data_IF_707758932468
#
_entry.id   IF_707758932468
#
_cell.length_a   1.000
_cell.length_b   1.000
_cell.length_c   1.000
_cell.angle_alpha   90.00
_cell.angle_beta   90.00
_cell.angle_gamma   90.00
#
_symmetry.space_group_name_H-M   'P 1'
#
loop_
_entity.id
_entity.type
_entity.pdbx_description
1 polymer ?
#
# COMPACT_ATOMS: atom_id res chain seq x y z
N UNK A 1 16.81 -39.49 -23.62
CA UNK A 1 16.91 -38.22 -22.68
C UNK A 1 15.30 -37.61 -22.24
N UNK A 2 15.32 -38.50 -21.21
CA UNK A 2 14.27 -37.95 -20.15
C UNK A 2 13.49 -36.73 -19.89
N UNK A 3 12.93 -36.15 -20.43
CA UNK A 3 12.14 -34.80 -19.95
C UNK A 3 11.08 -35.16 -19.16
N UNK A 4 11.55 -34.82 -17.74
CA UNK A 4 10.51 -35.02 -16.28
C UNK A 4 9.45 -34.29 -17.02
N UNK A 5 9.08 -33.67 -17.68
CA UNK A 5 7.02 -32.73 -17.93
C UNK A 5 7.56 -32.37 -15.85
N UNK A 6 7.66 -31.11 -15.66
CA UNK A 6 6.51 -30.40 -14.64
C UNK A 6 5.26 -30.38 -15.05
N UNK A 7 4.20 -31.39 -14.69
CA UNK A 7 2.87 -31.35 -14.80
C UNK A 7 2.53 -30.33 -14.32
N UNK A 8 1.56 -29.50 -15.33
CA UNK A 8 0.51 -28.30 -14.81
C UNK A 8 -0.10 -28.23 -13.67
N UNK A 9 -0.74 -29.43 -13.79
CA UNK A 9 -1.27 -29.77 -12.38
C UNK A 9 -0.92 -29.76 -11.24
N UNK A 10 0.45 -29.33 -11.22
CA UNK A 10 1.25 -29.36 -9.90
C UNK A 10 0.99 -28.13 -9.09
N UNK A 11 1.16 -27.05 -10.04
CA UNK A 11 1.06 -25.42 -9.87
C UNK A 11 -0.21 -25.14 -9.47
N UNK A 12 -1.32 -26.03 -9.81
CA UNK A 12 -2.50 -25.20 -9.44
C UNK A 12 -3.31 -25.56 -7.43
N UNK A 13 -2.72 -26.74 -7.32
CA UNK A 13 -2.68 -27.57 -5.89
C UNK A 13 -1.23 -26.95 -5.13
N UNK A 14 -0.48 -25.87 -5.39
CA UNK A 14 0.54 -25.25 -4.56
C UNK A 14 -0.21 -23.92 -4.26
N UNK A 15 -1.16 -23.22 -5.44
CA UNK A 15 -2.16 -21.87 -5.34
C UNK A 15 -2.97 -22.74 -4.36
N UNK A 16 -3.83 -23.61 -4.71
CA UNK A 16 -4.67 -23.27 -3.53
C UNK A 16 -4.32 -23.65 -1.72
N UNK A 17 -3.61 -24.46 -1.68
CA UNK A 17 -2.37 -24.15 -0.13
C UNK A 17 -2.06 -22.84 0.01
N UNK A 18 -2.13 -22.07 -0.61
CA UNK A 18 -1.26 -20.63 -0.51
C UNK A 18 -2.05 -19.66 -0.20
N UNK A 19 -3.86 -19.61 -0.69
CA UNK A 19 -4.55 -18.76 -0.75
C UNK A 19 -5.96 -19.30 0.58
N UNK A 20 -5.58 -20.88 1.29
CA UNK A 20 -7.01 -21.07 1.85
C UNK A 20 -6.98 -20.97 3.01
N UNK A 21 -6.33 -20.17 4.13
CA UNK A 21 -6.25 -19.89 5.06
C UNK A 21 -6.96 -18.94 5.56
N UNK A 22 -8.08 -18.64 6.73
CA UNK A 22 -9.09 -17.95 7.13
C UNK A 22 -8.73 -16.68 8.02
N UNK A 23 -7.27 -15.99 7.17
CA UNK A 23 -6.93 -14.67 7.27
C UNK A 23 -6.88 -14.17 6.22
N UNK A 24 -7.52 -13.58 5.07
CA UNK A 24 -7.35 -12.96 3.84
C UNK A 24 -6.61 -11.47 3.95
N UNK A 25 -5.06 -12.45 4.01
CA UNK A 25 -3.83 -11.15 3.43
C UNK A 25 -4.06 -11.35 1.89
N UNK A 26 -4.36 -10.02 1.39
CA UNK A 26 -3.80 -10.07 0.04
C UNK A 26 -2.84 -10.91 -1.08
N UNK A 27 -3.15 -10.72 -2.01
CA UNK A 27 -1.74 -11.54 -2.93
C UNK A 27 -0.64 -10.84 -2.57
N UNK A 28 0.39 -11.95 -2.73
CA UNK A 28 2.28 -11.33 -2.26
C UNK A 28 1.87 -9.95 -2.65
N UNK A 29 1.62 -9.92 -3.71
CA UNK A 29 1.90 -8.56 -5.10
C UNK A 29 0.89 -7.67 -4.79
N UNK A 30 -0.12 -7.38 -4.04
CA UNK A 30 -0.86 -7.02 -3.69
C UNK A 30 -0.45 -5.98 -1.92
N UNK A 31 -0.02 -6.94 -1.18
CA UNK A 31 0.45 -6.56 -0.10
C UNK A 31 1.65 -6.07 -0.18
N UNK A 32 2.67 -6.36 -1.29
CA UNK A 32 3.86 -5.31 -1.55
C UNK A 32 3.33 -3.71 -2.05
N UNK A 33 2.88 -3.93 -2.65
CA UNK A 33 2.18 -2.30 -3.63
C UNK A 33 1.64 -1.90 -2.07
N UNK A 34 0.65 -2.18 -1.53
CA UNK A 34 0.32 -1.48 -0.36
C UNK A 34 1.99 -1.26 0.71
N UNK A 35 2.22 -2.13 1.12
CA UNK A 35 3.66 -1.65 1.64
C UNK A 35 4.33 -0.29 1.20
N UNK A 36 5.00 -0.41 -0.07
CA UNK A 36 4.95 0.77 -1.08
C UNK A 36 4.77 2.00 -0.59
N UNK A 37 3.73 1.93 -0.82
CA UNK A 37 2.31 3.17 -0.84
C UNK A 37 2.62 3.79 0.71
N UNK A 38 1.93 2.80 1.71
CA UNK A 38 2.54 2.97 3.11
C UNK A 38 3.83 3.58 3.38
N UNK A 39 4.95 3.43 2.84
CA UNK A 39 5.67 3.85 3.35
C UNK A 39 6.32 5.38 2.72
N UNK A 40 5.74 5.04 1.77
CA UNK A 40 5.65 6.40 0.85
C UNK A 40 5.21 7.80 1.49
N UNK A 41 3.68 7.18 2.21
CA UNK A 41 3.04 8.09 2.75
C UNK A 41 3.61 8.50 3.89
N UNK A 42 4.75 7.63 5.01
CA UNK A 42 5.32 8.00 5.71
C UNK A 42 6.44 8.50 6.22
N UNK A 43 6.84 8.33 4.94
CA UNK A 43 8.13 9.47 4.78
C UNK A 43 7.44 10.98 4.29
N UNK A 44 6.52 11.19 3.60
CA UNK A 44 6.00 12.30 3.46
C UNK A 44 5.30 13.03 4.41
N UNK A 45 4.65 12.68 5.71
CA UNK A 45 3.96 12.89 6.78
C UNK A 45 5.23 13.03 7.81
N UNK A 46 6.85 12.55 7.43
CA UNK A 46 7.63 12.18 8.36
C UNK A 46 8.58 13.32 8.76
N UNK A 47 9.57 13.58 9.45
CA UNK A 47 10.17 14.53 9.79
C UNK A 47 11.70 14.43 9.36
N UNK A 48 12.16 13.80 8.65
CA UNK A 48 13.17 13.48 7.73
C UNK A 48 12.90 14.73 6.15
N UNK A 49 13.85 15.62 6.24
CA UNK A 49 13.24 16.98 5.03
C UNK A 49 13.34 16.29 4.10
N UNK A 50 14.66 15.58 3.90
CA UNK A 50 14.62 14.70 2.50
C UNK A 50 13.99 13.98 2.32
N UNK A 51 13.46 12.39 2.91
CA UNK A 51 12.34 11.80 2.90
C UNK A 51 11.37 12.23 2.38
N UNK A 52 10.77 13.59 2.91
CA UNK A 52 9.74 14.28 2.63
C UNK A 52 10.02 15.11 1.30
N UNK A 53 10.89 15.26 1.02
CA UNK A 53 11.03 15.81 -0.58
C UNK A 53 11.03 15.01 -1.48
N UNK A 54 11.61 13.69 -1.50
CA UNK A 54 11.64 12.59 -2.23
C UNK A 54 10.14 11.71 -2.52
N UNK A 55 9.61 11.52 -1.43
CA UNK A 55 8.23 11.48 -1.36
C UNK A 55 7.02 11.93 -1.89
N UNK A 56 7.44 13.49 -1.43
CA UNK A 56 6.55 14.50 -2.27
C UNK A 56 6.51 14.55 -3.54
N UNK A 57 8.50 14.19 -4.13
CA UNK A 57 8.48 14.49 -6.14
C UNK A 57 7.44 13.10 -6.61
N UNK A 58 7.88 12.01 -5.31
CA UNK A 58 7.13 10.52 -6.00
C UNK A 58 5.62 10.61 -6.33
N UNK A 59 5.11 11.16 -5.24
CA UNK A 59 3.86 10.84 -4.97
C UNK A 59 2.66 11.85 -5.87
N UNK A 60 3.40 13.05 -5.77
CA UNK A 60 2.92 14.34 -7.02
C UNK A 60 3.43 14.98 -8.16
N UNK A 61 4.82 14.39 -8.85
CA UNK A 61 5.33 14.73 -9.46
C UNK A 61 4.98 14.25 -10.39
N UNK A 62 3.94 13.22 -10.87
CA UNK A 62 4.08 12.69 -11.97
C UNK A 62 1.86 12.35 -12.24
N UNK A 63 1.17 13.36 -11.35
CA UNK A 63 -0.23 13.09 -11.41
C UNK A 63 -0.78 13.58 -12.82
N UNK A 64 -0.43 13.91 -14.03
CA UNK A 64 -1.25 14.17 -14.47
C UNK A 64 -0.35 13.20 -16.06
N UNK A 65 0.64 12.28 -15.67
CA UNK A 65 1.35 11.65 -16.75
C UNK A 65 0.44 10.99 -17.30
N UNK A 66 -0.33 10.50 -18.59
CA UNK A 66 -1.07 9.78 -19.12
C UNK A 66 -0.76 8.00 -19.32
N UNK A 67 0.92 8.09 -19.24
CA UNK A 67 1.48 6.88 -19.09
C UNK A 67 1.55 6.68 -17.86
N UNK A 68 1.29 5.58 -17.07
CA UNK A 68 1.48 5.51 -15.79
C UNK A 68 2.93 4.61 -16.18
N UNK A 69 3.85 5.22 -15.53
CA UNK A 69 5.42 4.64 -15.18
C UNK A 69 5.51 3.45 -14.17
N UNK A 70 5.79 2.19 -14.70
CA UNK A 70 5.91 0.75 -13.63
C UNK A 70 6.60 1.83 -12.42
N UNK A 71 5.69 0.96 -11.12
CA UNK A 71 5.91 1.10 -9.80
C UNK A 71 5.83 3.12 -9.54
N UNK A 72 5.30 3.71 -10.42
CA UNK A 72 5.11 4.76 -10.18
C UNK A 72 3.60 5.24 -9.05
N UNK A 73 3.45 6.26 -8.40
CA UNK A 73 2.63 6.34 -7.95
C UNK A 73 0.89 6.03 -8.28
N UNK A 74 0.79 6.62 -9.58
CA UNK A 74 -0.27 6.49 -10.30
C UNK A 74 -0.55 5.11 -10.75
N UNK A 75 0.54 4.28 -11.34
CA UNK A 75 0.55 3.12 -11.51
C UNK A 75 0.30 1.95 -10.26
N UNK A 76 0.67 2.51 -9.12
CA UNK A 76 0.51 1.25 -7.91
C UNK A 76 -0.91 1.66 -7.60
N UNK A 77 -1.55 2.80 -7.19
CA UNK A 77 -2.99 3.31 -7.55
C UNK A 77 -3.82 2.46 -8.05
N UNK A 78 -3.49 2.16 -9.42
CA UNK A 78 -4.12 1.63 -10.56
C UNK A 78 -4.18 -0.13 -10.12
N UNK A 79 -2.94 -0.60 -9.86
CA UNK A 79 -2.83 -2.22 -9.75
C UNK A 79 -3.81 -2.32 -8.16
N UNK A 80 -3.88 -1.49 -7.41
CA UNK A 80 -4.50 -1.29 -6.28
C UNK A 80 -5.77 -0.90 -6.59
N UNK A 81 -6.75 -0.40 -7.86
CA UNK A 81 -7.91 -0.19 -7.97
C UNK A 81 -8.58 1.10 -7.08
N UNK A 82 -7.54 1.68 -6.58
CA UNK A 82 -7.44 3.25 -6.01
C UNK A 82 -7.53 4.54 -6.93
N UNK A 83 -8.76 5.58 -6.63
CA UNK A 83 -8.52 6.71 -7.20
C UNK A 83 -6.90 7.71 -6.95
N UNK A 84 -6.44 7.81 -7.78
CA UNK A 84 -4.91 7.64 -7.43
C UNK A 84 -5.19 9.53 -7.04
N UNK A 85 -6.49 10.44 -7.41
CA UNK A 85 -6.84 12.54 -7.46
C UNK A 85 -7.24 11.99 -5.84
N UNK A 86 -7.88 11.18 -5.62
CA UNK A 86 -8.68 11.16 -4.09
C UNK A 86 -7.44 10.70 -2.97
N UNK A 87 -6.45 9.74 -3.39
CA UNK A 87 -5.68 9.26 -2.54
C UNK A 87 -4.35 10.41 -2.34
N UNK A 88 -4.15 10.86 -3.16
CA UNK A 88 -3.20 12.11 -3.62
C UNK A 88 -3.51 13.86 -2.45
N UNK A 89 -4.76 14.18 -2.81
CA UNK A 89 -5.67 14.54 -2.27
C UNK A 89 -5.61 14.07 -0.58
N UNK A 90 -6.23 13.31 -0.35
CA UNK A 90 -6.20 12.91 1.37
C UNK A 90 -4.99 12.92 2.15
N UNK A 91 -3.78 12.22 0.92
CA UNK A 91 -1.96 12.27 1.35
C UNK A 91 -1.92 13.62 1.64
N UNK A 92 -2.42 14.61 0.67
CA UNK A 92 -1.86 16.40 0.91
C UNK A 92 -2.63 16.87 2.25
N UNK A 93 -3.51 17.07 2.63
CA UNK A 93 -4.20 16.93 3.54
C UNK A 93 -3.95 16.26 5.02
N UNK A 94 -2.98 14.90 4.61
CA UNK A 94 -2.51 14.54 6.11
C UNK A 94 -1.99 15.52 7.42
N UNK A 95 -1.81 15.66 8.48
CA UNK A 95 -1.39 16.45 9.37
C UNK A 95 0.52 15.50 9.45
N UNK A 96 1.05 16.54 9.28
CA UNK A 96 2.41 15.68 9.90
C UNK A 96 2.95 15.19 10.84
N UNK A 97 3.79 14.12 11.13
CA UNK A 97 3.48 13.68 12.16
C UNK A 97 4.29 14.11 13.67
N UNK A 98 5.24 15.54 13.31
CA UNK A 98 5.58 16.63 14.34
C UNK A 98 6.73 15.87 14.74
N UNK A 99 7.41 15.98 16.16
CA UNK A 99 8.37 15.22 17.03
C UNK A 99 8.17 14.26 17.48
N UNK A 100 6.91 13.62 17.12
CA UNK A 100 6.04 12.39 17.46
C UNK A 100 6.96 10.86 16.90
N UNK A 101 7.29 9.93 17.58
CA UNK A 101 7.97 8.62 16.84
C UNK A 101 6.92 7.84 16.19
N UNK A 102 5.60 8.07 16.34
CA UNK A 102 4.30 7.53 15.90
C UNK A 102 3.07 8.11 15.25
N UNK A 103 2.93 7.90 13.75
CA UNK A 103 1.80 8.70 13.23
C UNK A 103 0.17 8.78 13.98
N UNK A 104 -0.24 9.80 13.68
CA UNK A 104 -1.17 10.65 14.43
C UNK A 104 -2.61 9.71 14.41
N UNK A 105 -2.83 8.76 13.30
CA UNK A 105 -3.98 8.22 13.13
C UNK A 105 -3.84 7.21 13.53
N UNK A 106 -2.66 6.07 14.33
CA UNK A 106 -2.43 4.69 14.65
C UNK A 106 -2.93 4.94 16.36
N UNK A 107 -3.35 6.08 16.44
CA UNK A 107 -4.57 6.38 17.88
C UNK A 107 -5.58 6.53 17.63
N UNK A 108 -6.36 6.68 16.54
CA UNK A 108 -7.64 6.91 16.05
C UNK A 108 -9.06 5.33 15.83
N UNK A 109 -7.54 4.63 15.93
CA UNK A 109 -8.10 3.05 15.37
C UNK A 109 -8.74 2.59 16.92
N UNK A 110 -8.17 2.79 18.05
CA UNK A 110 -8.42 2.41 19.23
C UNK A 110 -9.88 3.00 19.95
N UNK A 111 -10.09 4.38 19.44
CA UNK A 111 -11.49 4.72 19.81
C UNK A 111 -12.73 4.19 19.29
N UNK A 112 -12.10 4.00 18.09
CA UNK A 112 -13.83 3.11 16.83
C UNK A 112 -14.40 1.95 17.82
N UNK A 113 -13.37 1.48 18.27
CA UNK A 113 -13.29 -0.40 18.67
C UNK A 113 -13.97 -0.54 20.11
N UNK A 114 -13.90 0.96 21.24
CA UNK A 114 -14.90 0.82 22.50
C UNK A 114 -15.91 0.88 22.24
N UNK A 115 -16.83 2.12 21.45
CA UNK A 115 -17.88 2.63 21.33
C UNK A 115 -18.96 1.53 20.69
N UNK A 116 -18.37 0.32 20.52
CA UNK A 116 -19.31 -1.08 19.87
C UNK A 116 -19.56 -1.82 21.16
N UNK A 117 -18.98 -1.59 22.12
CA UNK A 117 -19.44 -2.53 23.68
C UNK A 117 -20.42 -1.30 24.59
N UNK A 118 -20.68 -0.64 24.19
CA UNK A 118 -21.52 -0.36 25.21
C UNK A 118 -23.18 0.33 24.29
N UNK A 119 -23.60 -0.89 24.56
CA UNK A 119 -25.24 -1.26 23.73
C UNK A 119 -25.88 -2.14 23.49
#
# INVERSE_FOLDING_TARGET
MENKGTSVLQIDLDAQDLFGEPNFRGTPERNLLMAVLERAILDFVGNDEKEVISSEEWIFGELKNPDYIEFSFPWICQQLDIDVHFVAETIRNMPKRGSRRVAPWYFQKTDAGELKKAG
#
